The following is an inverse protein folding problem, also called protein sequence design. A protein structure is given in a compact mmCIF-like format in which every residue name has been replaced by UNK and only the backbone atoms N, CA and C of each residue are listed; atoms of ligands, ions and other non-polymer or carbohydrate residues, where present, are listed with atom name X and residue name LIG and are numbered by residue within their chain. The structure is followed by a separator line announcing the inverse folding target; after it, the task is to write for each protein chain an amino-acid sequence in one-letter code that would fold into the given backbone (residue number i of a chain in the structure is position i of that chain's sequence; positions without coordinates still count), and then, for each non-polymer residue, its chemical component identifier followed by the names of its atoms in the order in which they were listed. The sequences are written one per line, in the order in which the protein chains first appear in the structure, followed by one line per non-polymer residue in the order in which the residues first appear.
data_IF_368799728223
#
_entry.id   IF_368799728223
#
_cell.length_a   1.000
_cell.length_b   1.000
_cell.length_c   1.000
_cell.angle_alpha   90.00
_cell.angle_beta   90.00
_cell.angle_gamma   90.00
#
_symmetry.space_group_name_H-M   'P 1'
#
loop_
_entity.id
_entity.type
_entity.pdbx_description
1 polymer ?
#
# COMPACT_ATOMS: atom_id res chain seq x y z
N UNK A 1 18.26 -14.71 9.77
CA UNK A 1 16.90 -15.71 9.07
C UNK A 1 16.56 -14.60 7.65
N UNK A 2 15.99 -13.93 7.73
CA UNK A 2 15.31 -13.18 6.61
C UNK A 2 15.96 -12.26 5.93
N UNK A 3 17.70 -12.05 6.18
CA UNK A 3 18.50 -10.96 5.60
C UNK A 3 19.25 -12.79 4.73
N UNK A 4 19.10 -14.22 5.44
CA UNK A 4 19.74 -15.38 4.11
C UNK A 4 18.66 -15.55 3.18
N UNK A 5 17.51 -15.10 3.80
CA UNK A 5 15.93 -15.17 2.39
C UNK A 5 16.28 -14.44 2.00
N UNK A 6 16.39 -12.98 1.55
CA UNK A 6 16.54 -12.17 0.81
C UNK A 6 17.70 -12.19 -0.14
N UNK A 7 18.96 -12.88 -0.02
CA UNK A 7 20.33 -12.87 -0.30
C UNK A 7 19.70 -14.43 -1.31
N UNK A 8 19.03 -15.17 -1.13
CA UNK A 8 18.44 -16.28 -2.26
C UNK A 8 16.92 -16.18 -3.35
N UNK A 9 16.38 -15.26 -2.71
CA UNK A 9 15.11 -15.37 -3.09
C UNK A 9 14.69 -14.23 -3.46
N UNK A 10 13.61 -13.81 -4.82
CA UNK A 10 13.61 -12.58 -5.12
C UNK A 10 12.57 -12.13 -3.89
N UNK A 11 12.40 -10.72 -3.50
CA UNK A 11 11.43 -10.20 -2.73
C UNK A 11 9.93 -10.44 -2.66
N UNK A 12 9.68 -10.67 -3.85
CA UNK A 12 8.33 -10.62 -3.97
C UNK A 12 7.58 -11.98 -3.83
N UNK A 13 8.84 -13.04 -3.93
CA UNK A 13 8.41 -14.33 -3.23
C UNK A 13 8.31 -13.97 -1.79
N UNK A 14 9.16 -13.69 -1.56
CA UNK A 14 9.38 -13.54 0.50
C UNK A 14 7.79 -12.97 0.78
N UNK A 15 7.54 -11.90 0.28
CA UNK A 15 6.39 -11.11 0.24
C UNK A 15 5.11 -11.93 0.91
N UNK A 16 4.96 -12.70 -0.54
CA UNK A 16 3.26 -13.23 -1.02
C UNK A 16 3.75 -14.73 -0.20
N UNK A 17 4.84 -15.76 -0.38
CA UNK A 17 4.60 -16.59 0.01
C UNK A 17 5.07 -17.01 1.42
N UNK A 18 6.11 -15.95 1.90
CA UNK A 18 6.22 -16.48 3.56
C UNK A 18 5.72 -15.00 4.65
N UNK A 19 5.44 -13.67 3.74
CA UNK A 19 5.55 -12.84 5.17
C UNK A 19 3.79 -12.78 5.16
N UNK A 20 2.98 -12.77 3.94
CA UNK A 20 2.13 -12.17 4.13
C UNK A 20 1.37 -13.50 4.52
N UNK A 21 1.33 -14.87 4.34
CA UNK A 21 1.03 -16.20 5.23
C UNK A 21 1.17 -16.03 6.71
N UNK A 22 2.50 -15.63 6.98
CA UNK A 22 2.75 -15.64 8.43
C UNK A 22 1.95 -14.46 9.02
N UNK A 23 1.81 -13.25 8.58
CA UNK A 23 1.07 -12.06 9.26
C UNK A 23 -0.72 -12.23 9.49
N UNK A 24 -1.19 -13.40 8.73
CA UNK A 24 -2.44 -13.98 9.00
C UNK A 24 -2.61 -14.71 9.62
N UNK A 25 -1.72 -16.07 9.96
CA UNK A 25 -1.56 -16.86 10.98
C UNK A 25 -1.17 -16.44 12.41
N UNK A 26 -0.25 -15.35 12.69
CA UNK A 26 -0.47 -14.54 13.49
C UNK A 26 -1.23 -13.68 14.46
N UNK A 27 -2.18 -13.34 13.30
CA UNK A 27 -3.25 -12.45 13.45
C UNK A 27 -3.97 -13.42 13.99
N UNK A 28 -4.45 -14.38 13.30
CA UNK A 28 -5.62 -15.68 13.80
C UNK A 28 -5.09 -16.26 15.01
N UNK A 29 -4.04 -16.51 15.90
CA UNK A 29 -3.74 -17.10 16.79
C UNK A 29 -3.42 -15.61 17.70
N UNK A 30 -3.31 -14.74 17.50
CA UNK A 30 -3.78 -14.13 18.69
C UNK A 30 -5.49 -14.02 19.01
N UNK A 31 -6.27 -13.96 18.02
CA UNK A 31 -7.67 -13.55 18.07
C UNK A 31 -8.20 -14.85 19.12
N UNK A 32 -6.90 -16.33 18.30
CA UNK A 32 -7.88 -17.05 19.42
C UNK A 32 -7.15 -17.10 20.95
N UNK A 33 -6.21 -16.31 21.29
CA UNK A 33 -5.50 -16.21 22.25
C UNK A 33 -4.20 -17.17 22.74
N UNK A 34 -3.46 -17.45 21.77
CA UNK A 34 -2.54 -18.20 21.15
C UNK A 34 -1.46 -17.37 21.49
N UNK A 35 -1.64 -16.42 21.21
CA UNK A 35 -0.39 -15.24 21.04
C UNK A 35 -0.89 -13.99 21.78
N UNK A 36 0.03 -13.60 23.08
CA UNK A 36 -0.09 -12.80 23.72
C UNK A 36 0.28 -11.37 22.69
N UNK A 37 -0.57 -10.26 23.48
CA UNK A 37 -0.42 -8.88 22.66
C UNK A 37 0.91 -8.44 22.47
N UNK A 38 1.97 -8.77 23.97
CA UNK A 38 3.49 -8.06 23.47
C UNK A 38 4.11 -8.93 22.01
N UNK A 39 3.87 -10.76 21.99
CA UNK A 39 4.59 -11.18 21.66
C UNK A 39 4.00 -10.93 19.67
N UNK A 40 2.45 -10.48 19.25
CA UNK A 40 2.26 -10.09 18.41
C UNK A 40 2.55 -8.69 18.29
N UNK A 41 2.74 -7.78 18.91
CA UNK A 41 3.69 -6.38 18.61
C UNK A 41 4.82 -6.22 18.34
N UNK A 42 5.72 -7.09 19.34
CA UNK A 42 7.17 -7.40 18.82
C UNK A 42 7.48 -8.01 17.80
N UNK A 43 6.61 -9.20 17.08
CA UNK A 43 7.12 -9.98 15.89
C UNK A 43 6.46 -8.83 14.97
N UNK A 44 5.56 -8.16 14.89
CA UNK A 44 5.08 -6.64 14.06
C UNK A 44 6.09 -5.81 14.24
N UNK A 45 6.19 -5.02 14.69
CA UNK A 45 7.68 -4.05 14.66
C UNK A 45 8.71 -4.41 14.52
N UNK A 46 9.19 -5.80 14.83
CA UNK A 46 10.68 -6.06 14.16
C UNK A 46 10.24 -6.88 12.46
N UNK A 47 9.27 -6.87 11.63
CA UNK A 47 9.19 -7.34 10.77
C UNK A 47 9.03 -5.51 10.20
N UNK A 48 8.13 -4.91 10.56
CA UNK A 48 8.10 -3.54 10.28
C UNK A 48 9.53 -2.90 9.97
N UNK A 49 10.46 -2.91 10.99
CA UNK A 49 11.47 -2.49 10.91
C UNK A 49 11.77 -2.67 9.63
N UNK A 50 11.86 -4.20 9.54
CA UNK A 50 13.01 -4.82 8.25
C UNK A 50 12.01 -4.55 6.85
N UNK A 51 11.51 -4.71 7.19
CA UNK A 51 10.47 -3.65 5.59
C UNK A 51 10.71 -2.62 5.18
N UNK A 52 10.86 -1.50 6.40
CA UNK A 52 10.87 -0.24 6.04
C UNK A 52 12.38 -0.08 5.86
N UNK A 53 13.56 -0.65 6.13
CA UNK A 53 15.09 -1.01 5.86
C UNK A 53 14.91 -0.73 4.41
N UNK A 54 13.77 -2.06 3.46
CA UNK A 54 14.15 -2.19 2.23
C UNK A 54 13.55 -0.97 1.26
N UNK A 55 12.04 -0.03 1.70
CA UNK A 55 11.94 0.89 1.09
C UNK A 55 12.80 2.60 1.38
N UNK A 56 14.34 2.12 1.45
CA UNK A 56 14.76 3.02 1.50
C UNK A 56 15.37 3.33 0.13
N UNK A 57 14.77 4.60 -0.56
CA UNK A 57 14.87 5.72 -1.93
C UNK A 57 13.43 5.38 -2.95
N UNK A 58 12.37 5.24 -1.55
CA UNK A 58 10.95 5.16 -1.97
C UNK A 58 10.46 6.38 -2.86
N UNK A 59 11.58 7.84 -1.98
CA UNK A 59 10.46 8.98 -2.60
C UNK A 59 11.23 9.30 -3.99
N UNK A 60 12.51 8.72 -4.61
CA UNK A 60 13.81 8.95 -5.59
C UNK A 60 13.25 8.17 -6.69
N UNK A 61 11.83 7.46 -6.95
CA UNK A 61 11.45 6.31 -8.04
C UNK A 61 11.36 7.58 -8.98
N UNK A 62 11.17 7.25 -10.63
CA UNK A 62 11.22 8.25 -11.88
C UNK A 62 9.89 7.87 -12.70
N UNK A 63 9.23 7.24 -12.06
CA UNK A 63 8.28 6.56 -12.52
C UNK A 63 6.68 7.47 -12.13
N UNK A 64 5.61 6.36 -12.08
CA UNK A 64 4.60 7.27 -11.73
C UNK A 64 4.68 7.30 -10.49
N UNK A 65 3.95 7.86 -9.42
CA UNK A 65 3.96 8.64 -8.21
C UNK A 65 2.62 7.92 -7.75
N UNK A 66 2.85 7.23 -6.26
CA UNK A 66 1.73 6.37 -5.50
C UNK A 66 1.53 7.15 -4.15
N UNK A 67 1.20 7.68 -3.40
CA UNK A 67 0.62 7.86 -2.11
C UNK A 67 -0.26 6.55 -1.09
N UNK A 68 0.26 6.18 -0.11
CA UNK A 68 0.12 5.34 0.74
C UNK A 68 0.06 5.60 1.95
N UNK A 69 -1.25 5.62 2.33
CA UNK A 69 -1.80 5.65 3.92
C UNK A 69 -2.72 4.11 4.39
N UNK A 70 -2.42 4.36 5.55
CA UNK A 70 -3.83 3.19 6.61
C UNK A 70 -4.76 4.75 6.79
N UNK A 71 -5.96 4.27 7.26
CA UNK A 71 -7.34 4.75 7.50
C UNK A 71 -6.29 5.68 8.75
N UNK A 72 -7.37 6.22 9.29
CA UNK A 72 -7.51 6.72 10.68
C UNK A 72 -7.73 5.33 12.04
N UNK A 73 -7.28 5.55 12.43
CA UNK A 73 -6.90 4.50 13.34
C UNK A 73 -6.66 3.09 13.26
N UNK A 74 -6.31 3.36 11.89
CA UNK A 74 -5.56 1.85 11.26
C UNK A 74 -3.80 1.47 11.60
N UNK A 75 -3.49 0.79 12.19
CA UNK A 75 -2.12 0.50 12.67
C UNK A 75 -1.61 -0.52 11.76
N UNK A 76 -2.15 -1.75 11.10
CA UNK A 76 -2.08 -2.39 10.74
C UNK A 76 -1.23 -1.99 9.12
N UNK A 77 0.10 -1.41 9.14
CA UNK A 77 0.58 -1.29 7.92
C UNK A 77 1.39 -2.33 7.30
N UNK A 78 1.71 -3.20 7.41
CA UNK A 78 2.67 -4.40 6.63
C UNK A 78 1.98 -5.17 5.64
N UNK A 79 1.09 -5.04 5.49
CA UNK A 79 0.63 -5.29 4.18
C UNK A 79 0.53 -3.68 2.84
N UNK A 80 0.21 -3.00 3.73
CA UNK A 80 0.93 -1.63 2.64
C UNK A 80 2.21 -1.31 2.71
N UNK A 81 2.86 -1.58 3.67
CA UNK A 81 4.56 -1.67 3.45
C UNK A 81 4.72 -2.83 1.90
N UNK A 82 4.48 -3.86 2.11
CA UNK A 82 4.85 -5.09 1.11
C UNK A 82 4.23 -4.57 -0.43
N UNK A 83 3.05 -3.93 -0.49
CA UNK A 83 2.51 -3.58 -1.76
C UNK A 83 3.33 -2.40 -1.90
N UNK A 84 3.88 -1.42 -1.47
CA UNK A 84 4.69 -0.35 -1.70
C UNK A 84 6.20 -1.13 -2.33
N UNK A 85 6.75 -1.79 -1.22
CA UNK A 85 8.35 -2.40 -2.10
C UNK A 85 7.86 -2.88 -3.08
N UNK A 86 6.46 -4.07 -3.41
CA UNK A 86 6.84 -4.28 -4.89
C UNK A 86 5.96 -3.37 -6.21
N UNK A 87 5.87 -2.39 -5.85
CA UNK A 87 5.69 -1.03 -6.78
C UNK A 87 6.80 -0.43 -7.36
N UNK A 88 7.83 0.27 -5.70
CA UNK A 88 8.84 1.00 -5.97
C UNK A 88 9.58 -0.17 -7.15
N UNK A 89 10.14 -1.39 -6.55
CA UNK A 89 10.88 -2.23 -7.54
C UNK A 89 10.39 -2.61 -9.40
N UNK A 90 9.10 -2.13 -9.49
CA UNK A 90 8.67 -1.39 -10.68
C UNK A 90 8.62 0.05 -11.22
N UNK A 91 9.12 0.21 -10.55
CA UNK A 91 10.12 1.72 -10.62
C UNK A 91 9.30 3.17 -10.03
N UNK A 92 7.86 2.68 -9.73
CA UNK A 92 7.28 3.40 -9.02
C UNK A 92 7.75 4.41 -7.90
N UNK A 93 7.40 5.94 -8.22
CA UNK A 93 7.71 6.45 -6.95
C UNK A 93 7.05 6.47 -5.77
N UNK A 94 7.32 6.10 -4.70
CA UNK A 94 6.25 6.30 -3.31
C UNK A 94 6.70 6.89 -2.18
N UNK A 95 5.10 7.47 -1.92
CA UNK A 95 4.72 8.21 -0.82
C UNK A 95 4.04 7.63 0.19
N UNK A 96 4.85 7.78 1.31
CA UNK A 96 4.04 6.69 1.92
C UNK A 96 3.93 7.58 3.20
N UNK A 97 2.31 7.59 3.65
CA UNK A 97 2.42 8.33 4.93
C UNK A 97 2.08 7.76 6.20
N UNK A 98 1.74 6.53 6.11
CA UNK A 98 1.64 5.25 7.38
C UNK A 98 0.48 4.87 7.99
N UNK A 99 0.78 4.54 8.94
CA UNK A 99 -0.49 4.16 9.61
C UNK A 99 -1.13 5.34 10.37
N UNK A 100 -2.36 5.03 10.72
CA UNK A 100 -3.30 6.07 11.54
C UNK A 100 -3.06 7.68 10.72
N UNK A 101 -3.33 8.31 9.14
CA UNK A 101 -3.35 8.89 8.72
C UNK A 101 -4.86 9.66 8.65
N UNK A 102 -4.76 11.03 9.36
CA UNK A 102 -6.10 11.59 9.07
C UNK A 102 -6.84 12.09 7.38
N UNK A 103 -7.35 12.01 6.96
CA UNK A 103 -8.33 12.06 5.44
C UNK A 103 -7.70 13.47 5.56
N UNK A 104 -7.85 14.54 6.37
CA UNK A 104 -7.34 15.59 6.17
C UNK A 104 -5.78 15.64 5.26
N UNK A 105 -5.36 14.88 5.81
CA UNK A 105 -4.02 15.06 5.46
C UNK A 105 -3.60 14.16 3.96
N UNK A 106 -3.91 13.00 4.18
CA UNK A 106 -4.27 12.28 2.83
C UNK A 106 -4.54 13.69 1.63
N UNK A 107 -5.60 13.97 1.67
CA UNK A 107 -6.38 15.00 1.08
C UNK A 107 -5.02 15.97 0.07
N UNK A 108 -4.62 16.80 1.15
CA UNK A 108 -3.44 17.91 1.43
C UNK A 108 -2.53 16.97 0.70
N UNK A 109 -2.05 15.44 0.49
CA UNK A 109 -0.55 15.45 -0.28
C UNK A 109 -1.05 15.12 -1.43
N UNK A 110 -2.61 14.53 -1.83
CA UNK A 110 -3.08 13.78 -3.07
C UNK A 110 -2.85 15.61 -3.85
N UNK A 111 -3.82 16.28 -3.30
CA UNK A 111 -3.18 17.72 -3.74
C UNK A 111 -2.03 18.62 -4.32
N UNK A 112 -1.22 18.18 -3.59
CA UNK A 112 0.52 18.97 -3.39
C UNK A 112 0.68 18.08 -4.22
N UNK A 113 1.08 17.03 -4.48
CA UNK A 113 1.58 15.93 -4.78
C UNK A 113 1.14 15.73 -6.32
N UNK A 114 0.06 15.78 -6.87
CA UNK A 114 -0.87 15.04 -7.29
C UNK A 114 -0.42 13.77 -8.03
N UNK A 115 -0.57 12.41 -7.36
CA UNK A 115 -0.07 11.29 -7.29
C UNK A 115 -0.72 10.58 -8.53
N UNK A 116 -0.25 9.43 -9.25
CA UNK A 116 -1.01 8.76 -10.09
C UNK A 116 -1.71 7.57 -9.53
N UNK A 117 -1.53 7.16 -7.90
CA UNK A 117 -2.38 6.83 -7.26
C UNK A 117 -2.20 7.23 -5.70
N UNK A 118 -3.51 6.77 -5.28
CA UNK A 118 -3.53 6.99 -3.82
C UNK A 118 -4.28 5.52 -3.20
N UNK A 119 -3.68 4.64 -2.41
CA UNK A 119 -3.59 4.00 -1.99
C UNK A 119 -4.28 3.97 -0.23
N UNK A 120 -5.58 3.34 0.05
CA UNK A 120 -5.83 3.71 1.45
C UNK A 120 -6.22 2.27 1.94
N UNK A 121 -5.40 1.73 2.84
CA UNK A 121 -5.47 0.62 3.85
C UNK A 121 -6.28 0.20 4.94
N UNK A 122 -7.32 -0.55 4.99
CA UNK A 122 -7.39 -0.99 6.46
C UNK A 122 -8.11 -2.54 6.83
N UNK A 123 -7.53 -2.54 7.47
CA UNK A 123 -8.30 -3.92 8.27
C UNK A 123 -9.60 -4.47 8.36
N UNK A 124 -10.23 -3.93 8.96
CA UNK A 124 -11.15 -3.80 9.50
C UNK A 124 -12.57 -2.58 8.46
N UNK A 125 -14.04 -3.45 8.45
CA UNK A 125 -14.51 -2.17 7.18
C UNK A 125 -15.02 -0.84 8.26
N UNK A 126 -14.94 -0.53 9.84
CA UNK A 126 -15.44 0.54 10.28
C UNK A 126 -14.16 1.86 9.76
N UNK A 127 -13.32 2.00 10.10
CA UNK A 127 -12.73 2.87 9.46
C UNK A 127 -13.30 3.91 8.00
N UNK A 128 -13.65 2.79 6.80
CA UNK A 128 -13.54 2.88 5.69
C UNK A 128 -15.25 3.52 5.35
N UNK A 129 -16.19 2.90 6.81
CA UNK A 129 -17.76 3.34 6.16
C UNK A 129 -17.68 4.56 7.12
N UNK A 130 -16.75 4.73 8.26
CA UNK A 130 -16.78 6.45 9.01
C UNK A 130 -16.16 7.30 8.19
N UNK A 131 -15.49 6.94 6.75
CA UNK A 131 -15.06 8.24 6.27
C UNK A 131 -15.55 8.24 4.80
N UNK A 132 -16.50 7.14 4.31
CA UNK A 132 -16.74 7.02 3.19
C UNK A 132 -17.12 8.52 2.28
N UNK A 133 -17.35 9.33 2.62
CA UNK A 133 -18.08 10.46 1.97
C UNK A 133 -16.60 11.11 1.68
N UNK A 134 -15.52 11.18 2.77
CA UNK A 134 -14.22 11.66 2.28
C UNK A 134 -13.46 11.33 1.15
N UNK A 135 -13.56 9.53 1.43
CA UNK A 135 -13.27 8.82 0.14
C UNK A 135 -13.70 9.05 -0.88
N UNK A 136 -15.36 8.99 -0.85
CA UNK A 136 -15.79 9.54 -2.02
C UNK A 136 -15.42 10.68 -2.81
N UNK A 137 -15.03 11.97 -2.04
CA UNK A 137 -14.75 12.98 -2.53
C UNK A 137 -13.27 12.57 -2.73
N UNK A 138 -12.47 12.13 -2.55
CA UNK A 138 -10.48 12.04 -2.72
C UNK A 138 -10.92 11.18 -3.98
N UNK A 139 -11.36 10.13 -4.38
CA UNK A 139 -11.76 9.52 -5.49
C UNK A 139 -12.41 10.55 -6.97
N UNK A 140 -12.78 11.54 -6.62
CA UNK A 140 -13.34 11.95 -7.55
C UNK A 140 -12.15 13.31 -7.81
N UNK A 141 -11.14 13.24 -7.63
CA UNK A 141 -9.53 13.89 -7.64
C UNK A 141 -8.39 13.40 -7.95
N UNK A 142 -8.63 12.03 -8.00
CA UNK A 142 -7.47 11.02 -7.96
C UNK A 142 -7.61 9.80 -8.34
N UNK A 143 -7.10 8.90 -8.98
CA UNK A 143 -6.87 7.84 -8.72
C UNK A 143 -6.49 7.07 -7.51
N UNK A 144 -8.21 6.28 -6.95
CA UNK A 144 -8.14 5.78 -5.57
C UNK A 144 -8.22 4.11 -5.55
N UNK A 145 -7.46 3.77 -4.69
CA UNK A 145 -7.46 2.46 -4.44
C UNK A 145 -7.74 1.85 -2.76
N UNK A 146 -8.42 1.13 -3.10
CA UNK A 146 -8.91 0.41 -1.56
C UNK A 146 -8.27 -0.95 -1.34
N UNK A 147 -7.75 -0.95 -0.12
CA UNK A 147 -6.90 -2.22 0.30
C UNK A 147 -7.06 -3.09 1.57
N UNK A 148 -6.71 -4.03 1.68
CA UNK A 148 -6.95 -4.58 3.18
C UNK A 148 -8.71 -5.71 3.35
N UNK A 149 -8.31 -6.34 4.40
CA UNK A 149 -9.52 -7.11 4.58
C UNK A 149 -11.18 -6.41 4.98
N UNK A 150 -10.20 -5.26 5.65
CA UNK A 150 -12.14 -3.87 5.68
C UNK A 150 -12.29 -3.55 4.13
N UNK A 151 -11.75 -3.78 3.34
CA UNK A 151 -12.21 -3.09 1.75
C UNK A 151 -13.20 -4.01 1.08
N UNK A 152 -14.34 -3.26 0.91
CA UNK A 152 -15.27 -4.35 -0.06
C UNK A 152 -15.59 -3.54 -0.91
N UNK A 153 -16.21 -4.33 -2.09
CA UNK A 153 -16.51 -4.02 -3.27
C UNK A 153 -17.79 -3.22 -3.24
N UNK A 154 -18.94 -3.40 -2.01
CA UNK A 154 -20.16 -2.23 -1.89
C UNK A 154 -19.20 -0.67 -1.72
N UNK A 155 -18.22 -0.90 -0.73
CA UNK A 155 -17.49 0.41 -0.24
C UNK A 155 -16.73 0.95 -1.51
N UNK A 156 -16.28 0.27 -2.37
CA UNK A 156 -15.30 0.35 -3.83
C UNK A 156 -16.49 1.31 -4.69
N UNK A 157 -17.59 0.49 -5.00
CA UNK A 157 -18.88 0.83 -5.86
C UNK A 157 -19.08 2.16 -5.25
N UNK A 158 -19.69 2.35 -4.03
CA UNK A 158 -20.28 3.22 -3.17
C UNK A 158 -19.27 4.82 -3.64
N UNK A 159 -17.82 4.79 -3.40
CA UNK A 159 -16.94 5.79 -3.22
C UNK A 159 -16.21 5.86 -4.44
N UNK A 160 -16.85 5.23 -5.66
CA UNK A 160 -16.13 5.22 -7.37
C UNK A 160 -14.51 4.92 -6.81
N UNK A 161 -14.29 4.32 -6.24
CA UNK A 161 -12.54 3.58 -5.95
C UNK A 161 -12.36 2.70 -5.89
N UNK A 162 -11.04 2.01 -6.71
CA UNK A 162 -10.98 0.57 -7.33
C UNK A 162 -10.37 -0.40 -5.79
N UNK A 163 -11.50 -1.48 -5.81
CA UNK A 163 -11.49 -2.60 -5.06
C UNK A 163 -9.56 -3.31 -5.13
N UNK A 164 -8.84 -3.68 -4.33
CA UNK A 164 -7.48 -4.86 -4.59
C UNK A 164 -7.73 -5.45 -3.81
N UNK A 165 -8.33 -6.45 -4.33
CA UNK A 165 -9.35 -7.86 -4.39
C UNK A 165 -7.84 -9.49 -3.99
N UNK A 166 -6.39 -8.78 -3.87
CA UNK A 166 -5.55 -9.91 -3.85
C UNK A 166 -4.91 -9.79 -3.08
N UNK A 167 -4.19 -10.95 -2.56
CA UNK A 167 -3.04 -9.80 -1.93
C UNK A 167 -1.82 -8.93 -2.14
N UNK A 168 -1.29 -7.94 -1.64
CA UNK A 168 -0.94 -6.61 -1.48
C UNK A 168 0.37 -6.92 -2.53
N UNK A 169 1.18 -8.40 -2.72
CA UNK A 169 2.38 -8.73 -3.73
C UNK A 169 1.47 -8.49 -5.48
N UNK A 170 0.35 -9.35 -5.36
CA UNK A 170 -0.53 -9.63 -6.56
C UNK A 170 -0.77 -8.16 -7.02
N UNK A 171 -1.84 -8.03 -5.79
CA UNK A 171 -2.35 -6.36 -6.41
C UNK A 171 -0.88 -5.10 -6.78
N UNK A 172 -0.33 -5.29 -6.18
CA UNK A 172 0.74 -4.31 -6.93
C UNK A 172 1.03 -4.73 -8.12
N UNK A 173 1.37 -5.61 -8.77
CA UNK A 173 1.94 -6.40 -9.74
C UNK A 173 0.51 -6.00 -10.97
N UNK A 174 -0.29 -6.06 -10.53
CA UNK A 174 -1.96 -5.43 -11.48
C UNK A 174 -1.97 -4.44 -11.84
N UNK A 175 -1.80 -3.15 -10.73
CA UNK A 175 -1.60 -1.77 -11.24
C UNK A 175 -0.80 -1.51 -12.17
N UNK A 176 0.30 -2.30 -12.49
CA UNK A 176 1.10 -1.89 -13.51
C UNK A 176 0.50 -2.48 -15.07
N UNK A 177 -0.04 -2.90 -14.73
CA UNK A 177 -1.17 -3.88 -16.43
C UNK A 177 -1.70 -2.57 -16.83
N UNK A 178 -2.44 -1.30 -15.79
CA UNK A 178 -3.79 -0.90 -16.08
C UNK A 178 -3.40 0.64 -16.03
N UNK A 179 -2.26 0.90 -15.61
CA UNK A 179 -1.65 2.36 -16.23
C UNK A 179 -1.06 2.79 -17.42
N UNK A 180 -1.62 4.06 -17.91
CA UNK A 180 -1.24 4.23 -19.43
C UNK A 180 0.39 4.76 -19.04
N UNK A 181 0.70 4.16 -20.09
CA UNK A 181 2.58 4.54 -19.84
C UNK A 181 2.35 5.88 -20.30
N UNK A 182 3.22 6.58 -19.61
CA UNK A 182 3.78 8.14 -20.04
C UNK A 182 3.82 7.79 -21.40
N UNK A 183 3.12 8.86 -22.69
CA UNK A 183 4.01 9.11 -23.38
C UNK A 183 4.67 10.36 -23.59
N UNK A 184 6.07 9.53 -23.77
CA UNK A 184 7.23 10.37 -23.99
C UNK A 184 7.55 11.28 -25.19
N UNK A 185 6.55 12.46 -24.96
CA UNK A 185 6.52 13.07 -26.07
C UNK A 185 8.04 13.59 -26.67
N UNK A 186 8.93 12.86 -26.50
CA UNK A 186 10.20 13.78 -27.69
C UNK A 186 9.90 14.54 -28.43
N UNK A 187 10.26 15.91 -28.13
CA UNK A 187 10.05 17.05 -28.56
C UNK A 187 11.37 16.72 -29.48
N UNK A 188 11.38 17.18 -30.95
CA UNK A 188 12.33 16.98 -32.12
C UNK A 188 13.06 18.36 -31.85
N UNK A 189 14.32 18.02 -31.42
CA UNK A 189 15.47 18.81 -31.34
C UNK A 189 15.65 19.65 -32.73
N UNK A 190 15.21 20.89 -33.05
CA UNK A 190 15.03 21.63 -33.85
C UNK A 190 16.55 21.66 -34.41
N UNK A 191 16.74 21.94 -35.69
CA UNK A 191 17.75 21.93 -36.47
C UNK A 191 18.63 23.19 -36.06
N UNK A 192 20.18 22.81 -36.08
CA UNK A 192 20.68 24.26 -35.53
C UNK A 192 21.27 25.32 -36.97
#
# INVERSE_FOLDING_TARGET
MLDRLLAAYRIETILRDLLVPYLHDLGERWARGEVSIAQEHFASNLLRGRLLGLARGWGQGHGPTAVLACLPSEQHDLGLIAFGITLYRRGWRIIYLGPDTPIATIRQAAESIAPDLVVLAGTVPEPFADHSDAIADLARHTTLALGGAGATEELATRTGARLLEQDPVSAAQSMDSAMPRPQHTSAPLGPA
#
